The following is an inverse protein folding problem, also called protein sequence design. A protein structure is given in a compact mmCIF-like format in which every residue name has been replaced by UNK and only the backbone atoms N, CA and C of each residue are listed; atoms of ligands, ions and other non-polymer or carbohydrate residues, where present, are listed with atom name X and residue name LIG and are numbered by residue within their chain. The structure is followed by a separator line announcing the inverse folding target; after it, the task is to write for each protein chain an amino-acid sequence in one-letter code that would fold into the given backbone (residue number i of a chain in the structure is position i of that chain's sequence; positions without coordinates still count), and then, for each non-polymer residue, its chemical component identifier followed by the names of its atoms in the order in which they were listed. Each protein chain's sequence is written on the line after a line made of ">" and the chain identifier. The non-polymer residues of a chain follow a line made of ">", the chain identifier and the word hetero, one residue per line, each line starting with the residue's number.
data_IF_386913309672
#
_entry.id   IF_386913309672
#
_cell.length_a   1.000
_cell.length_b   1.000
_cell.length_c   1.000
_cell.angle_alpha   90.00
_cell.angle_beta   90.00
_cell.angle_gamma   90.00
#
_symmetry.space_group_name_H-M   'P 1'
#
loop_
_entity.id
_entity.type
_entity.pdbx_description
1 polymer ?
#
# COMPACT_ATOMS: atom_id res chain seq x y z
N UNK A 1 -20.64 10.08 3.80
CA UNK A 1 -19.57 8.85 4.26
C UNK A 1 -18.78 7.98 3.49
N UNK A 2 -19.67 7.19 2.49
CA UNK A 2 -18.72 6.08 1.29
C UNK A 2 -18.02 6.76 0.51
N UNK A 3 -18.16 8.42 0.19
CA UNK A 3 -17.75 8.95 -0.79
C UNK A 3 -16.13 9.84 -0.34
N UNK A 4 -16.05 10.50 1.12
CA UNK A 4 -15.23 10.76 2.16
C UNK A 4 -14.33 9.72 1.82
N UNK A 5 -14.48 7.93 2.05
CA UNK A 5 -13.27 6.91 2.16
C UNK A 5 -12.95 7.21 1.04
N UNK A 6 -13.24 6.90 0.06
CA UNK A 6 -12.48 6.87 -1.45
C UNK A 6 -11.84 8.00 -1.99
N UNK A 7 -12.09 9.24 -1.32
CA UNK A 7 -11.53 10.12 -1.67
C UNK A 7 -10.47 10.63 -0.86
N UNK A 8 -10.13 10.13 0.23
CA UNK A 8 -9.14 9.90 1.04
C UNK A 8 -7.98 9.45 0.92
N UNK A 9 -8.45 7.58 -0.12
CA UNK A 9 -7.61 6.35 -0.22
C UNK A 9 -6.69 7.39 -1.45
N UNK A 10 -7.48 7.82 -2.48
CA UNK A 10 -7.05 8.63 -3.63
C UNK A 10 -5.77 9.57 -2.80
N UNK A 11 -6.15 11.16 -1.87
CA UNK A 11 -4.92 11.97 -1.43
C UNK A 11 -4.05 11.26 -1.13
N UNK A 12 -3.95 10.15 0.15
CA UNK A 12 -2.89 9.14 0.42
C UNK A 12 -2.17 8.59 -0.68
N UNK A 13 -2.92 7.69 -1.68
CA UNK A 13 -2.17 7.64 -2.83
C UNK A 13 -1.62 8.67 -4.04
N UNK A 14 -2.06 9.82 -4.10
CA UNK A 14 -1.79 10.78 -4.27
C UNK A 14 -0.55 11.46 -3.89
N UNK A 15 -0.37 11.65 -2.94
CA UNK A 15 0.69 12.02 -1.95
C UNK A 15 1.84 10.96 -1.58
N UNK A 16 1.88 9.90 -1.71
CA UNK A 16 2.38 8.89 -1.65
C UNK A 16 3.42 9.04 -3.08
N UNK A 17 2.56 8.90 -4.36
CA UNK A 17 3.25 9.03 -5.77
C UNK A 17 3.73 10.60 -6.03
N UNK A 18 3.07 11.42 -5.23
CA UNK A 18 4.18 13.18 -4.90
C UNK A 18 5.58 12.74 -4.39
N UNK A 19 5.63 11.89 -3.30
CA UNK A 19 6.54 12.08 -2.43
C UNK A 19 7.76 11.13 -3.14
N UNK A 20 7.11 10.01 -3.59
CA UNK A 20 8.20 9.42 -4.39
C UNK A 20 8.73 10.02 -5.88
N UNK A 21 7.69 10.41 -6.43
CA UNK A 21 8.42 11.58 -7.45
C UNK A 21 9.48 12.14 -7.06
N UNK A 22 9.57 13.40 -6.02
CA UNK A 22 10.22 13.86 -5.07
C UNK A 22 11.68 13.25 -4.94
N UNK A 23 11.04 11.84 -4.42
CA UNK A 23 12.57 11.27 -3.26
C UNK A 23 12.96 10.32 -3.65
N UNK A 24 12.43 9.59 -4.77
CA UNK A 24 12.58 8.04 -5.33
C UNK A 24 13.61 8.37 -6.16
N UNK A 25 14.39 7.26 -6.06
CA UNK A 25 15.58 7.02 -7.21
C UNK A 25 15.09 6.39 -8.51
N UNK A 26 14.43 7.07 -9.19
CA UNK A 26 13.89 6.56 -10.51
C UNK A 26 14.76 5.90 -11.14
N UNK A 27 15.85 6.36 -11.51
CA UNK A 27 17.24 5.76 -12.40
C UNK A 27 17.27 4.30 -11.64
N UNK A 28 16.78 3.65 -10.93
CA UNK A 28 17.34 1.98 -10.90
C UNK A 28 15.87 1.45 -10.61
N UNK A 29 15.27 2.24 -11.03
CA UNK A 29 13.40 0.94 -11.12
C UNK A 29 13.46 -0.29 -11.87
N UNK A 30 14.08 -0.54 -12.85
CA UNK A 30 14.06 -1.93 -13.51
C UNK A 30 15.37 -2.71 -12.54
N UNK A 31 15.59 -2.65 -11.54
CA UNK A 31 16.68 -3.19 -10.73
C UNK A 31 14.95 -3.73 -9.69
N UNK A 32 14.40 -3.07 -9.67
CA UNK A 32 13.25 -3.21 -8.25
C UNK A 32 12.07 -3.82 -9.50
N UNK A 33 12.14 -4.20 -10.82
CA UNK A 33 10.69 -4.17 -11.34
C UNK A 33 10.69 -5.75 -10.82
N UNK A 34 11.53 -7.04 -10.92
CA UNK A 34 11.00 -8.06 -10.61
C UNK A 34 10.10 -8.00 -8.61
N UNK A 35 10.52 -6.93 -8.16
CA UNK A 35 10.14 -7.15 -6.60
C UNK A 35 8.32 -6.65 -6.68
N UNK A 36 8.62 -5.28 -7.73
CA UNK A 36 7.43 -4.85 -7.87
C UNK A 36 6.22 -6.15 -8.39
N UNK A 37 6.59 -6.53 -9.40
CA UNK A 37 5.40 -7.51 -9.79
C UNK A 37 4.82 -8.79 -8.94
N UNK A 38 6.49 -8.90 -8.58
CA UNK A 38 5.95 -9.81 -6.99
C UNK A 38 5.19 -9.86 -6.56
N UNK A 39 5.17 -8.02 -5.56
CA UNK A 39 4.16 -7.55 -4.69
C UNK A 39 2.78 -7.61 -5.40
N UNK A 40 2.81 -6.93 -6.29
CA UNK A 40 1.41 -7.42 -7.83
C UNK A 40 0.75 -8.79 -7.75
N UNK A 41 1.92 -9.40 -7.71
CA UNK A 41 1.00 -10.67 -8.44
C UNK A 41 0.43 -12.06 -7.19
N UNK A 42 1.67 -11.53 -5.73
CA UNK A 42 0.80 -11.61 -4.13
C UNK A 42 -0.45 -10.98 -4.45
N UNK A 43 -0.61 -9.79 -4.30
CA UNK A 43 -2.12 -9.41 -4.00
C UNK A 43 -2.97 -9.89 -4.85
N UNK A 44 -2.71 -9.69 -5.97
CA UNK A 44 -3.42 -10.34 -6.88
C UNK A 44 -3.91 -11.96 -6.51
N UNK A 45 -2.95 -12.25 -5.82
CA UNK A 45 -3.28 -14.34 -5.76
C UNK A 45 -4.05 -14.36 -4.43
N UNK A 46 -3.73 -13.33 -3.46
CA UNK A 46 -4.37 -13.05 -2.08
C UNK A 46 -5.65 -12.89 -2.49
N UNK A 47 -6.58 -11.76 -3.47
CA UNK A 47 -7.43 -11.41 -3.88
C UNK A 47 -8.60 -12.90 -4.48
N UNK A 48 -7.74 -13.19 -5.16
CA UNK A 48 -8.50 -15.13 -5.87
C UNK A 48 -8.79 -15.91 -5.31
N UNK A 49 -7.28 -15.83 -4.42
CA UNK A 49 -7.69 -16.81 -3.19
C UNK A 49 -8.86 -17.11 -1.82
N UNK A 50 -8.86 -15.93 -1.45
CA UNK A 50 -9.73 -15.37 -0.53
C UNK A 50 -10.89 -14.41 -1.02
N UNK A 51 -11.05 -14.65 -2.39
CA UNK A 51 -12.41 -13.64 -2.83
C UNK A 51 -13.44 -13.69 -1.76
N UNK A 52 -14.10 -14.99 -1.16
CA UNK A 52 -15.34 -14.90 -0.19
C UNK A 52 -15.06 -14.99 0.88
N UNK A 53 -13.74 -14.44 1.51
CA UNK A 53 -13.43 -14.10 3.18
C UNK A 53 -12.31 -12.83 2.59
N UNK A 54 -12.12 -11.78 2.24
CA UNK A 54 -11.41 -11.16 2.02
C UNK A 54 -10.66 -10.37 3.78
N UNK A 55 -9.79 -10.45 3.73
CA UNK A 55 -9.07 -9.88 5.18
C UNK A 55 -8.91 -8.15 5.29
N UNK A 56 -9.67 -7.69 4.47
CA UNK A 56 -9.73 -5.97 4.43
C UNK A 56 -10.79 -5.82 2.97
N UNK A 57 -11.16 -4.55 3.20
CA UNK A 57 -12.29 -4.11 2.61
C UNK A 57 -12.26 -2.63 1.89
N UNK A 58 -11.83 -1.79 0.89
CA UNK A 58 -11.66 -0.63 0.90
C UNK A 58 -13.56 -0.38 0.92
N UNK A 59 -13.79 0.76 1.76
CA UNK A 59 -15.00 1.53 2.07
C UNK A 59 -15.64 2.13 0.86
N UNK A 60 -16.39 1.96 -0.01
CA UNK A 60 -16.57 2.34 -0.95
C UNK A 60 -17.53 1.22 -2.21
N UNK A 61 -18.66 1.39 -2.06
CA UNK A 61 -19.69 0.78 -3.14
C UNK A 61 -19.67 0.88 -4.96
N UNK A 62 -19.12 2.21 -4.90
CA UNK A 62 -19.11 2.90 -6.21
C UNK A 62 -18.37 2.14 -7.39
N UNK A 63 -17.40 1.46 -6.46
CA UNK A 63 -16.54 0.57 -7.37
C UNK A 63 -16.29 -0.56 -7.12
N UNK A 64 -16.30 -1.91 -7.83
CA UNK A 64 -16.18 -3.01 -7.05
C UNK A 64 -14.53 -3.43 -6.10
N UNK A 65 -14.57 -3.73 -4.61
CA UNK A 65 -13.79 -3.63 -4.21
C UNK A 65 -12.20 -4.16 -4.84
N UNK A 66 -12.18 -5.39 -5.89
CA UNK A 66 -11.02 -5.85 -6.45
C UNK A 66 -10.24 -4.72 -7.64
N UNK A 67 -10.95 -3.69 -7.95
CA UNK A 67 -10.82 -2.74 -9.10
C UNK A 67 -10.05 -1.71 -8.35
N UNK A 68 -10.62 -1.37 -6.94
CA UNK A 68 -9.91 -0.74 -6.21
C UNK A 68 -8.77 -0.81 -5.25
N UNK A 69 -8.82 -2.56 -5.18
CA UNK A 69 -7.43 -2.79 -4.42
C UNK A 69 -6.32 -2.77 -6.07
N UNK A 70 -6.69 -3.38 -7.16
CA UNK A 70 -5.74 -3.48 -8.53
C UNK A 70 -5.26 -1.80 -8.54
N UNK A 71 -5.95 -0.91 -8.79
CA UNK A 71 -5.49 0.44 -8.73
C UNK A 71 -4.60 1.09 -7.70
N UNK A 72 -5.08 0.43 -6.51
CA UNK A 72 -3.93 0.68 -5.16
C UNK A 72 -2.51 0.03 -5.36
N UNK A 73 -2.75 -1.09 -6.08
CA UNK A 73 -1.47 -2.07 -6.45
C UNK A 73 -0.96 -1.54 -6.79
N UNK A 74 -1.46 -1.41 -8.23
CA UNK A 74 -0.55 -0.74 -9.56
C UNK A 74 0.08 1.12 -9.19
N UNK A 75 -0.56 1.59 -8.23
CA UNK A 75 -0.22 3.04 -7.98
C UNK A 75 1.25 2.60 -6.69
N UNK A 76 0.13 2.51 -5.58
CA UNK A 76 1.31 2.50 -4.38
C UNK A 76 2.12 1.30 -4.39
N UNK A 77 2.22 0.07 -4.42
CA UNK A 77 3.46 -0.91 -4.45
C UNK A 77 4.49 -0.20 -5.28
N UNK A 78 4.70 0.01 -6.22
CA UNK A 78 5.68 0.67 -6.92
C UNK A 78 6.36 2.04 -6.35
N UNK A 79 5.18 2.47 -6.16
CA UNK A 79 5.83 3.87 -5.02
C UNK A 79 6.81 3.77 -4.10
N UNK A 80 5.98 2.44 -3.02
CA UNK A 80 6.34 2.18 -1.64
C UNK A 80 8.01 1.17 -1.94
N UNK A 81 7.76 0.42 -2.83
CA UNK A 81 8.70 -0.13 -2.98
C UNK A 81 10.17 0.69 -3.58
N UNK A 82 10.04 1.49 -4.29
CA UNK A 82 11.12 2.51 -4.99
C UNK A 82 11.67 3.56 -3.85
N UNK A 83 10.50 4.03 -3.06
CA UNK A 83 11.07 4.82 -1.90
C UNK A 83 11.92 4.23 -0.93
N UNK A 84 11.34 2.90 -0.52
CA UNK A 84 11.97 1.93 -0.02
C UNK A 84 13.05 1.50 -0.24
N UNK A 85 13.50 1.41 -0.85
CA UNK A 85 14.86 0.90 -1.58
C UNK A 85 15.66 2.40 -1.78
N UNK A 86 14.99 3.72 -1.93
CA UNK A 86 15.68 4.92 -1.95
C UNK A 86 16.90 5.29 -0.94
N UNK A 87 15.77 4.88 0.07
CA UNK A 87 16.45 4.98 1.89
C UNK A 87 17.20 3.95 2.39
N UNK A 88 17.24 3.06 1.69
CA UNK A 88 17.70 1.77 2.50
C UNK A 88 19.29 1.53 3.30
N UNK A 89 19.31 1.75 4.28
CA UNK A 89 20.45 1.65 4.97
C UNK A 89 21.80 0.47 5.22
N UNK A 90 22.77 0.84 4.35
CA UNK A 90 23.45 -0.04 4.32
C UNK A 90 24.04 -1.16 5.30
N UNK A 91 24.30 -0.38 6.84
CA UNK A 91 24.55 -1.02 8.05
C UNK A 91 23.11 -1.80 8.44
N UNK A 92 23.60 -2.89 9.05
CA UNK A 92 22.51 -3.88 9.58
C UNK A 92 21.52 -3.57 10.88
N UNK A 93 22.40 -2.86 11.67
CA UNK A 93 21.71 -2.23 12.60
C UNK A 93 21.00 -0.83 12.16
N UNK A 94 20.90 -0.27 11.16
CA UNK A 94 20.31 0.80 10.87
C UNK A 94 19.31 -0.14 9.71
N UNK A 95 19.48 -0.99 9.30
CA UNK A 95 18.11 -1.62 8.50
C UNK A 95 17.18 -1.67 9.50
N UNK A 96 16.98 -2.46 10.52
CA UNK A 96 15.95 -2.83 11.45
C UNK A 96 15.45 -1.68 11.71
N UNK A 97 15.68 -0.62 12.49
CA UNK A 97 15.41 0.83 12.44
C UNK A 97 14.25 1.53 11.44
N UNK A 98 14.92 1.19 10.36
CA UNK A 98 14.15 1.19 8.99
C UNK A 98 13.22 0.94 9.25
N UNK A 99 12.71 -0.45 8.74
CA UNK A 99 11.83 -0.92 8.76
C UNK A 99 11.34 -1.23 9.76
N UNK A 100 11.14 -0.75 10.88
CA UNK A 100 10.30 -0.51 12.23
C UNK A 100 9.76 0.99 11.81
N UNK A 101 10.76 1.77 11.39
CA UNK A 101 9.90 3.23 11.33
C UNK A 101 8.94 3.26 10.30
N UNK A 102 9.29 2.36 8.87
CA UNK A 102 8.39 2.01 7.42
C UNK A 102 7.17 1.42 8.26
N UNK A 103 7.36 0.47 8.99
CA UNK A 103 6.55 -0.32 9.66
C UNK A 103 5.72 0.74 10.82
N UNK A 104 5.95 0.79 10.91
CA UNK A 104 5.16 2.62 12.26
C UNK A 104 4.75 3.65 11.53
N UNK A 105 5.04 3.99 10.24
CA UNK A 105 4.28 5.03 9.21
C UNK A 105 3.18 3.77 8.57
N UNK A 106 3.47 2.90 8.29
CA UNK A 106 2.64 2.56 7.63
C UNK A 106 1.28 1.90 8.77
N UNK A 107 1.49 1.71 9.41
CA UNK A 107 0.52 1.45 11.09
C UNK A 107 -0.39 2.92 11.37
N UNK A 108 0.26 4.00 11.27
CA UNK A 108 -0.79 5.25 11.25
C UNK A 108 -0.96 5.22 10.18
N UNK A 109 -0.85 5.39 9.00
CA UNK A 109 -1.53 5.34 7.87
C UNK A 109 -3.41 4.56 7.75
N UNK A 110 -2.40 3.53 8.37
CA UNK A 110 -3.71 2.20 8.38
C UNK A 110 -4.58 2.85 9.55
N UNK A 111 -4.17 3.21 10.79
CA UNK A 111 -5.40 3.52 12.00
C UNK A 111 -6.12 4.84 11.55
N UNK A 112 -5.05 5.86 10.65
CA UNK A 112 -5.95 7.27 10.23
C UNK A 112 -7.10 6.56 8.66
N UNK A 113 -6.88 5.62 8.35
CA UNK A 113 -7.96 5.33 7.11
C UNK A 113 -8.51 4.42 7.63
N UNK A 114 -8.74 3.55 9.11
CA UNK A 114 -9.96 2.95 9.81
C UNK A 114 -10.36 3.83 10.55
N UNK A 115 -10.07 5.11 11.24
CA UNK A 115 -10.90 6.31 11.63
C UNK A 115 -12.22 6.66 11.02
N UNK A 116 -11.52 7.42 9.82
CA UNK A 116 -12.37 7.46 8.75
C UNK A 116 -13.15 6.33 7.83
N UNK A 117 -13.25 4.79 8.70
CA UNK A 117 -14.03 4.33 7.55
C UNK A 117 -13.88 3.63 5.78
N UNK A 118 -12.35 4.38 5.51
CA UNK A 118 -12.19 4.05 4.50
C UNK A 118 -11.41 2.57 4.42
N UNK A 119 -10.85 2.04 5.13
CA UNK A 119 -10.19 0.53 5.17
C UNK A 119 -10.73 -0.04 6.34
N UNK A 120 -11.24 -1.21 5.94
CA UNK A 120 -11.94 -2.21 7.43
C UNK A 120 -11.08 -3.51 7.13
N UNK A 121 -10.38 -3.76 8.32
CA UNK A 121 -9.50 -5.03 8.55
C UNK A 121 -10.80 -6.10 8.81
N UNK A 122 -11.16 -7.21 8.54
CA UNK A 122 -11.86 -8.28 8.46
C UNK A 122 -11.21 -9.30 9.24
N UNK A 123 -10.77 -9.12 10.72
CA UNK A 123 -10.05 -10.07 10.94
C UNK A 123 -10.93 -11.42 11.00
N UNK A 124 -10.24 -12.50 10.54
CA UNK A 124 -10.88 -13.81 9.98
C UNK A 124 -11.00 -14.38 11.59
N UNK A 125 -12.17 -14.27 12.31
CA UNK A 125 -12.62 -14.40 13.32
C UNK A 125 -14.39 -14.23 13.54
N UNK A 126 -15.01 -15.02 13.21
CA UNK A 126 -16.16 -15.22 13.18
C UNK A 126 -17.53 -14.20 12.70
#
# INVERSE_FOLDING_TARGET
>A
MLVQGMLIDIIVGAAAVLICWRFGEWSKWSEYYSTILFFILGDMAYNFSFYNHPLWMYGGNLINHTFTDIFIAITLFPTTIILYNTFYPNKVGKKIIYVLLCSGIYSLIEFILYVFNSFFIKMVGR
#
